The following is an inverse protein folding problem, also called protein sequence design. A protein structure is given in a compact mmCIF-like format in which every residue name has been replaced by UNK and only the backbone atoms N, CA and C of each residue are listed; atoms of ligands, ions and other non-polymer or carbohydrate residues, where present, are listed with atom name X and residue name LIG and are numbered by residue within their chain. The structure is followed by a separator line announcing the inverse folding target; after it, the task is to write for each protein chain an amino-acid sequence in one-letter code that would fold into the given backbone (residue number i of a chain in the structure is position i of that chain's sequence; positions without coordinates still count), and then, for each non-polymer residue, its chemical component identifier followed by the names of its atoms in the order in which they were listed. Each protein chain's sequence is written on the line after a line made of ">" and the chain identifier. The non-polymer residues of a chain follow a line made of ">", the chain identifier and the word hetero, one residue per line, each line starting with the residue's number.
data_IF_715203825839
#
_entry.id   IF_715203825839
#
_cell.length_a   1.000
_cell.length_b   1.000
_cell.length_c   1.000
_cell.angle_alpha   90.00
_cell.angle_beta   90.00
_cell.angle_gamma   90.00
#
_symmetry.space_group_name_H-M   'P 1'
#
loop_
_entity.id
_entity.type
_entity.pdbx_description
1 polymer ?
#
# COMPACT_ATOMS: atom_id res chain seq x y z
N UNK A 1 -10.01 6.50 -16.44
CA UNK A 1 -10.62 6.27 -14.83
C UNK A 1 -10.50 7.44 -14.43
N UNK A 2 -9.01 7.99 -13.94
CA UNK A 2 -8.78 9.26 -13.37
C UNK A 2 -9.90 10.77 -13.91
N UNK A 3 -9.93 10.79 -14.93
CA UNK A 3 -10.55 11.32 -15.92
C UNK A 3 -11.99 11.88 -15.50
N UNK A 4 -12.61 10.55 -14.78
CA UNK A 4 -14.07 10.30 -14.45
C UNK A 4 -14.25 10.61 -12.63
N UNK A 5 -13.04 10.27 -11.88
CA UNK A 5 -13.01 9.99 -11.23
C UNK A 5 -12.98 11.09 -10.30
N UNK A 6 -11.86 12.28 -10.74
CA UNK A 6 -11.83 13.61 -9.97
C UNK A 6 -13.04 14.53 -10.56
N UNK A 7 -13.35 14.64 -11.15
CA UNK A 7 -14.60 15.37 -11.52
C UNK A 7 -15.75 14.77 -10.65
N UNK A 8 -15.86 13.53 -10.31
CA UNK A 8 -17.38 13.54 -9.55
C UNK A 8 -16.62 13.47 -8.00
N UNK A 9 -15.34 13.75 -7.98
CA UNK A 9 -15.40 13.44 -6.13
C UNK A 9 -14.71 12.06 -5.45
N UNK A 10 -14.72 11.42 -6.62
CA UNK A 10 -14.49 10.07 -5.94
C UNK A 10 -12.66 9.65 -6.28
N UNK A 11 -12.64 8.89 -5.21
CA UNK A 11 -10.73 8.58 -4.65
C UNK A 11 -10.97 7.65 -5.85
N UNK A 12 -9.78 7.37 -6.61
CA UNK A 12 -9.09 7.04 -7.78
C UNK A 12 -7.95 5.56 -6.96
N UNK A 13 -8.18 4.84 -6.90
CA UNK A 13 -6.97 3.88 -6.77
C UNK A 13 -6.51 2.87 -7.72
N UNK A 14 -5.53 2.77 -7.71
CA UNK A 14 -4.95 1.63 -9.25
C UNK A 14 -3.93 0.31 -8.15
N UNK A 15 -4.46 -0.87 -8.44
CA UNK A 15 -3.63 -2.15 -7.84
C UNK A 15 -2.68 -2.81 -8.73
N UNK A 16 -1.66 -2.32 -8.13
CA UNK A 16 -0.37 -3.17 -9.16
C UNK A 16 -0.39 -4.29 -9.06
N UNK A 17 -0.85 -5.16 -8.10
CA UNK A 17 -0.76 -6.87 -7.99
C UNK A 17 0.93 -6.92 -8.53
N UNK A 18 2.22 -6.79 -6.75
CA UNK A 18 3.29 -6.45 -7.33
C UNK A 18 3.90 -7.89 -7.17
N UNK A 19 3.10 -8.91 -6.83
CA UNK A 19 3.87 -10.39 -6.92
C UNK A 19 3.89 -10.84 -8.57
N UNK A 20 3.37 -9.89 -9.25
CA UNK A 20 3.45 -10.15 -11.08
C UNK A 20 4.16 -9.86 -11.47
N UNK A 21 5.10 -8.33 -11.32
CA UNK A 21 5.58 -7.49 -11.56
C UNK A 21 7.30 -7.80 -11.41
N UNK A 22 8.05 -7.11 -12.30
CA UNK A 22 10.26 -6.89 -11.45
C UNK A 22 9.27 -5.75 -11.48
N UNK A 23 10.94 -4.83 -10.19
CA UNK A 23 10.58 -3.69 -10.07
C UNK A 23 10.51 -2.61 -11.06
N UNK A 24 11.33 -2.90 -12.09
CA UNK A 24 11.61 -2.04 -13.62
C UNK A 24 10.14 -1.92 -13.45
N UNK A 25 8.64 -3.03 -13.87
CA UNK A 25 7.51 -2.73 -14.06
C UNK A 25 6.67 -2.23 -13.27
N UNK A 26 7.09 -1.96 -11.54
CA UNK A 26 6.62 -1.27 -10.64
C UNK A 26 7.30 -0.39 -10.89
N UNK A 27 8.12 0.45 -11.20
CA UNK A 27 8.50 1.95 -11.37
C UNK A 27 7.64 2.44 -12.45
N UNK A 28 7.61 1.41 -13.78
CA UNK A 28 7.05 2.45 -14.51
C UNK A 28 5.32 2.19 -14.46
N UNK A 29 4.93 1.65 -13.82
CA UNK A 29 3.25 1.92 -13.69
C UNK A 29 2.87 2.76 -12.12
N UNK A 30 3.61 2.86 -11.31
CA UNK A 30 3.93 4.11 -10.41
C UNK A 30 3.69 5.23 -11.09
N UNK A 31 4.74 5.66 -12.36
CA UNK A 31 5.25 6.80 -13.21
C UNK A 31 4.21 6.63 -13.51
N UNK A 32 2.96 5.94 -14.40
CA UNK A 32 2.24 6.14 -15.19
C UNK A 32 1.10 6.65 -14.10
N UNK A 33 0.66 6.33 -12.82
CA UNK A 33 -0.29 6.01 -12.09
C UNK A 33 0.14 7.62 -11.43
N UNK A 34 1.10 8.55 -11.13
CA UNK A 34 1.64 9.30 -10.49
C UNK A 34 1.09 10.54 -11.54
N UNK A 35 1.71 10.21 -12.69
CA UNK A 35 1.30 11.27 -13.79
C UNK A 35 0.00 11.28 -14.21
N UNK A 36 -0.69 10.19 -13.94
CA UNK A 36 -2.84 10.46 -14.31
C UNK A 36 -3.31 10.64 -13.01
N UNK A 37 -2.30 10.75 -11.75
CA UNK A 37 -3.19 12.36 -10.55
C UNK A 37 -4.06 10.59 -10.02
N UNK A 38 -3.82 9.77 -10.02
CA UNK A 38 -4.91 8.75 -9.07
C UNK A 38 -4.07 9.50 -7.83
N UNK A 39 -5.10 8.63 -6.16
CA UNK A 39 -5.34 9.26 -5.31
C UNK A 39 -4.39 8.47 -4.33
N UNK A 40 -4.79 6.73 -4.50
CA UNK A 40 -3.64 5.48 -4.42
C UNK A 40 -3.17 4.82 -5.11
N UNK A 41 -2.14 3.77 -4.80
CA UNK A 41 -2.01 3.25 -5.24
C UNK A 41 -1.87 1.78 -4.16
N UNK A 42 -2.17 0.67 -4.89
CA UNK A 42 -2.20 -1.05 -3.74
C UNK A 42 -1.92 -2.08 -3.98
N UNK A 43 -0.84 -1.94 -2.80
CA UNK A 43 0.08 -3.24 -3.59
C UNK A 43 -0.70 -4.55 -4.19
N UNK A 44 -1.77 -5.30 -3.69
CA UNK A 44 -2.05 -6.14 -4.02
C UNK A 44 -3.94 -6.51 -3.62
N UNK A 45 -4.55 -7.37 -4.05
CA UNK A 45 -5.56 -7.88 -4.22
C UNK A 45 -6.06 -8.58 -3.10
N UNK A 46 -4.79 -9.52 -2.95
CA UNK A 46 -5.01 -10.54 -1.92
C UNK A 46 -5.28 -11.94 -1.90
N UNK A 47 -5.39 -12.08 -3.60
CA UNK A 47 -5.35 -13.68 -4.35
C UNK A 47 -4.20 -13.56 -5.52
N UNK A 48 -3.10 -12.91 -5.10
CA UNK A 48 -2.05 -13.30 -5.61
C UNK A 48 -1.29 -14.29 -4.69
N UNK A 49 0.13 -14.24 -5.57
CA UNK A 49 0.72 -15.26 -5.19
C UNK A 49 1.26 -15.14 -4.03
N UNK A 50 1.48 -13.51 -3.75
CA UNK A 50 1.90 -13.21 -2.49
C UNK A 50 1.25 -11.47 -2.06
N UNK A 51 1.80 -11.31 -1.18
CA UNK A 51 1.64 -9.75 -0.78
C UNK A 51 2.42 -8.78 -0.91
N UNK A 52 1.98 -7.89 0.44
CA UNK A 52 2.79 -6.70 1.02
C UNK A 52 3.74 -7.00 0.83
N UNK A 53 5.11 -6.31 0.44
CA UNK A 53 6.60 -6.70 1.30
C UNK A 53 6.93 -4.95 1.78
N UNK A 54 8.23 -5.03 2.20
CA UNK A 54 8.78 -3.60 1.98
C UNK A 54 9.48 -3.07 1.44
N UNK A 55 9.90 -4.04 0.44
CA UNK A 55 11.00 -3.89 -0.51
C UNK A 55 10.19 -2.98 -1.34
N UNK A 56 8.56 -3.77 -2.16
CA UNK A 56 7.83 -2.79 -3.11
C UNK A 56 7.07 -1.57 -2.17
N UNK A 57 6.92 -1.60 -0.99
CA UNK A 57 6.26 -0.49 -0.43
C UNK A 57 7.15 1.14 -0.29
N UNK A 58 7.75 0.33 -0.24
CA UNK A 58 9.53 1.55 0.06
C UNK A 58 9.49 2.19 -1.70
N UNK A 59 9.79 0.82 -2.47
CA UNK A 59 9.66 1.53 -4.02
C UNK A 59 9.14 2.34 -4.92
N UNK A 60 7.44 2.07 -4.09
CA UNK A 60 6.54 2.69 -4.56
C UNK A 60 6.40 4.23 -4.01
N UNK A 61 6.98 4.25 -3.04
CA UNK A 61 6.95 5.76 -1.62
C UNK A 61 7.92 6.32 -2.35
N UNK A 62 9.00 5.74 -3.11
CA UNK A 62 10.11 6.55 -4.08
C UNK A 62 9.09 7.33 -5.55
N UNK A 63 9.59 5.71 -5.91
CA UNK A 63 8.56 6.59 -7.30
C UNK A 63 7.25 7.44 -7.15
N UNK A 64 6.40 7.45 -6.36
CA UNK A 64 5.03 8.63 -6.26
C UNK A 64 5.36 9.50 -6.02
N UNK A 65 6.21 9.64 -4.89
CA UNK A 65 6.37 10.68 -3.89
C UNK A 65 5.53 10.94 -2.29
N UNK A 66 5.20 11.70 -1.59
CA UNK A 66 4.91 12.29 -0.74
C UNK A 66 3.18 12.30 -0.46
N UNK A 67 2.85 12.90 -1.11
CA UNK A 67 1.32 13.11 -1.76
C UNK A 67 0.18 12.03 -2.39
N UNK A 68 0.55 10.90 -2.78
CA UNK A 68 -0.33 10.06 -3.42
C UNK A 68 -0.08 8.51 -2.01
N UNK A 69 -1.31 8.17 -1.50
CA UNK A 69 -1.65 7.43 -0.57
C UNK A 69 -1.03 5.70 -1.05
N UNK A 70 -0.20 5.07 -0.52
CA UNK A 70 0.19 3.98 -0.85
C UNK A 70 -0.45 2.83 0.49
N UNK A 71 -1.29 2.12 -0.69
CA UNK A 71 -1.83 0.78 0.46
C UNK A 71 -1.29 -0.24 0.15
N UNK A 72 -0.33 -0.85 1.26
CA UNK A 72 -0.02 -2.14 1.76
C UNK A 72 -1.27 -3.75 2.11
N UNK A 73 -1.27 -4.59 1.63
CA UNK A 73 -2.32 -5.17 1.42
C UNK A 73 -2.15 -6.60 1.32
N UNK A 74 -2.50 -7.74 1.77
CA UNK A 74 -2.13 -9.24 1.27
C UNK A 74 -0.86 -9.36 2.72
N UNK A 75 -1.17 -10.59 3.31
CA UNK A 75 -0.28 -11.32 4.02
C UNK A 75 0.45 -10.45 5.41
N UNK A 76 -0.41 -9.88 5.95
CA UNK A 76 -0.25 -8.51 7.00
C UNK A 76 -0.92 -9.26 7.81
N UNK A 77 -0.24 -10.52 8.67
CA UNK A 77 -0.37 -11.00 10.01
C UNK A 77 -0.56 -10.34 11.76
N UNK A 78 0.90 -9.45 12.16
CA UNK A 78 1.07 -9.21 13.40
C UNK A 78 1.61 -7.74 13.27
N UNK A 79 1.64 -7.36 14.34
CA UNK A 79 2.14 -5.82 14.59
C UNK A 79 3.57 -5.44 13.55
N UNK A 80 4.43 -6.59 14.00
CA UNK A 80 5.80 -6.01 13.27
C UNK A 80 5.70 -5.80 12.14
N UNK A 81 5.33 -6.71 11.15
CA UNK A 81 4.95 -6.39 9.77
C UNK A 81 4.17 -5.59 9.45
N UNK A 82 2.94 -5.01 9.82
CA UNK A 82 2.35 -3.44 9.81
C UNK A 82 2.77 -2.47 10.22
N UNK A 83 3.72 -2.45 10.96
CA UNK A 83 5.03 -1.26 11.38
C UNK A 83 6.13 -1.57 10.41
N UNK A 84 6.86 -2.41 10.35
CA UNK A 84 7.33 -2.35 8.66
C UNK A 84 6.91 -1.19 7.87
N UNK A 85 5.73 -1.98 7.34
CA UNK A 85 5.79 -1.14 6.09
C UNK A 85 4.70 -0.41 6.51
N UNK A 86 4.36 0.32 7.39
CA UNK A 86 3.99 1.93 7.55
C UNK A 86 5.19 2.39 7.80
N UNK A 87 6.40 1.87 8.47
CA UNK A 87 7.61 2.75 7.60
C UNK A 87 7.70 2.89 6.63
N UNK A 88 8.21 1.98 5.93
CA UNK A 88 8.45 1.95 4.46
C UNK A 88 7.78 2.84 3.62
N UNK A 89 6.72 3.51 3.67
CA UNK A 89 5.91 4.87 3.33
C UNK A 89 4.44 3.98 3.21
N UNK A 90 3.51 3.30 3.32
CA UNK A 90 2.60 2.58 3.56
C UNK A 90 1.55 3.73 4.54
N UNK A 91 0.65 4.58 3.71
CA UNK A 91 -0.02 5.14 4.32
C UNK A 91 -1.77 4.26 5.14
N UNK A 92 -1.96 3.44 4.64
CA UNK A 92 -3.11 2.28 4.69
C UNK A 92 -2.68 1.12 5.09
N UNK A 93 -3.48 -0.09 5.53
CA UNK A 93 -3.34 -1.18 5.23
C UNK A 93 -4.18 -1.95 5.16
N UNK A 94 -4.45 -2.94 4.35
CA UNK A 94 -5.53 -4.37 4.24
C UNK A 94 -5.27 -5.21 4.69
N UNK A 95 -5.87 -6.04 5.70
CA UNK A 95 -5.42 -6.81 6.29
C UNK A 95 -6.76 -8.05 7.03
N UNK A 96 -7.08 -9.14 7.33
CA UNK A 96 -7.81 -10.05 7.92
C UNK A 96 -7.45 -10.11 9.03
N UNK A 97 -6.28 -9.49 9.54
CA UNK A 97 -5.92 -9.66 11.14
C UNK A 97 -5.82 -8.20 12.19
N UNK A 98 -6.66 -7.59 11.51
CA UNK A 98 -6.32 -5.91 11.74
C UNK A 98 -6.52 -5.81 13.32
N UNK A 99 -8.07 -6.71 13.64
CA UNK A 99 -8.61 -6.80 15.30
C UNK A 99 -7.37 -7.15 15.93
N UNK A 100 -6.37 -7.96 15.64
CA UNK A 100 -5.31 -8.79 16.78
C UNK A 100 -4.19 -7.74 16.49
N UNK A 101 -3.88 -7.08 15.81
CA UNK A 101 -2.94 -6.17 15.25
C UNK A 101 -3.09 -4.39 16.07
N UNK A 102 -4.08 -4.30 16.02
CA UNK A 102 -4.33 -3.14 17.00
C UNK A 102 -4.33 -2.78 18.24
N UNK A 103 -4.93 -4.40 18.87
CA UNK A 103 -4.56 -5.04 20.54
C UNK A 103 -3.27 -5.65 20.71
N UNK A 104 -2.65 -5.73 19.77
CA UNK A 104 -0.78 -5.91 19.89
C UNK A 104 -0.28 -4.50 19.97
N UNK A 105 -0.63 -4.03 19.34
CA UNK A 105 -0.16 -2.29 19.65
C UNK A 105 -0.78 -1.39 20.54
N UNK A 106 -2.20 -1.49 21.51
CA UNK A 106 -2.58 -1.22 22.59
C UNK A 106 -1.94 -1.80 23.38
N UNK A 107 -1.06 -3.08 23.85
CA UNK A 107 -0.61 -3.94 24.63
C UNK A 107 1.02 -3.26 25.04
N UNK A 108 1.38 -2.49 23.25
CA UNK A 108 2.93 -1.93 23.41
C UNK A 108 2.38 -1.03 23.93
N UNK A 109 1.73 0.09 23.66
CA UNK A 109 1.44 1.52 24.22
C UNK A 109 1.35 1.59 25.76
N UNK A 110 0.41 0.22 26.25
CA UNK A 110 0.90 0.20 28.08
C UNK A 110 2.48 -0.04 28.47
N UNK A 111 2.75 -1.02 27.96
CA UNK A 111 4.31 -1.31 28.20
C UNK A 111 5.07 0.08 27.92
N UNK A 112 4.79 0.91 27.68
CA UNK A 112 5.58 2.35 27.39
C UNK A 112 4.94 3.28 28.63
#
# INVERSE_FOLDING_TARGET
>A
MVSICKPAGVICKVILETCYLTDEEKETVCRIAKEAGVDFLKTSTGFGTAGATVHDVALMRRVVGPTIGVKAAGGIRDLDSALALIQAGATRLGTSSGIQIVESYKELKKGL
#
